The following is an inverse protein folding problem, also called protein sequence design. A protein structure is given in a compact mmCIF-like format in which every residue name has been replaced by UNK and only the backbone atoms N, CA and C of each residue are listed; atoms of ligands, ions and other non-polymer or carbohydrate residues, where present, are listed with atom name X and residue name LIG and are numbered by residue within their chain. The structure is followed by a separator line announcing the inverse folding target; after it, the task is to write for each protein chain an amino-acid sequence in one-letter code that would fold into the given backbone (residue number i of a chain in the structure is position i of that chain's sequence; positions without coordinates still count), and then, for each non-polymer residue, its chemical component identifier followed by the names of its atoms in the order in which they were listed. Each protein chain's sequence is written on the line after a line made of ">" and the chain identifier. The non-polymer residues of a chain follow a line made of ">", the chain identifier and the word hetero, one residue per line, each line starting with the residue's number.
data_IF_082172847432
#
_entry.id   IF_082172847432
#
_cell.length_a   1.000
_cell.length_b   1.000
_cell.length_c   1.000
_cell.angle_alpha   90.00
_cell.angle_beta   90.00
_cell.angle_gamma   90.00
#
_symmetry.space_group_name_H-M   'P 1'
#
loop_
_entity.id
_entity.type
_entity.pdbx_description
1 polymer ?
#
# COMPACT_ATOMS: atom_id res chain seq x y z
N UNK A 1 29.37 -1.86 49.44
CA UNK A 1 27.63 -2.02 49.38
C UNK A 1 27.17 -0.64 48.66
N UNK A 2 27.69 0.34 49.17
CA UNK A 2 26.95 1.70 48.84
C UNK A 2 27.60 2.03 46.91
N UNK A 3 28.66 1.95 46.92
CA UNK A 3 29.58 2.57 45.47
C UNK A 3 28.98 1.04 44.63
N UNK A 4 28.76 0.05 44.99
CA UNK A 4 27.74 -1.20 44.04
C UNK A 4 26.70 -0.78 43.99
N UNK A 5 25.62 -0.69 44.63
CA UNK A 5 24.70 -0.12 44.38
C UNK A 5 24.55 1.22 43.33
N UNK A 6 25.16 2.65 43.32
CA UNK A 6 25.41 3.47 42.80
C UNK A 6 25.70 3.30 41.49
N UNK A 7 26.76 2.38 40.97
CA UNK A 7 27.12 1.63 39.99
C UNK A 7 25.76 1.07 39.36
N UNK A 8 25.00 0.16 39.96
CA UNK A 8 24.18 -0.42 39.42
C UNK A 8 22.83 0.68 38.63
N UNK A 9 22.53 1.58 39.50
CA UNK A 9 21.75 2.91 39.65
C UNK A 9 21.92 3.46 38.26
N UNK A 10 23.31 3.62 38.31
CA UNK A 10 23.90 4.50 36.59
C UNK A 10 23.61 3.60 35.50
N UNK A 11 23.95 2.27 35.65
CA UNK A 11 23.94 1.39 34.40
C UNK A 11 22.32 1.12 34.37
N UNK A 12 21.25 1.63 35.23
CA UNK A 12 19.80 1.47 35.09
C UNK A 12 19.33 2.63 34.02
N UNK A 13 20.12 3.38 34.55
CA UNK A 13 20.11 4.83 33.90
C UNK A 13 20.92 5.03 32.72
N UNK A 14 21.41 4.76 32.15
CA UNK A 14 22.16 4.65 31.06
C UNK A 14 21.70 3.66 29.99
N UNK A 15 21.31 2.65 30.89
CA UNK A 15 20.48 1.53 29.72
C UNK A 15 18.66 1.75 29.35
N UNK A 16 18.42 2.42 30.20
CA UNK A 16 17.27 2.75 29.38
C UNK A 16 16.80 3.37 28.57
N UNK A 17 17.46 4.75 28.41
CA UNK A 17 17.25 5.30 26.62
C UNK A 17 17.40 4.67 25.64
N UNK A 18 18.07 3.31 25.84
CA UNK A 18 18.84 2.70 24.80
C UNK A 18 17.55 1.45 24.11
N UNK A 19 16.81 1.03 25.39
CA UNK A 19 15.64 0.37 25.18
C UNK A 19 14.31 1.22 23.96
N UNK A 20 14.27 2.52 24.01
CA UNK A 20 13.58 3.15 23.81
C UNK A 20 13.95 3.63 22.31
N UNK A 21 15.21 3.76 21.90
CA UNK A 21 15.42 3.78 20.53
C UNK A 21 15.16 2.49 19.57
N UNK A 22 14.52 2.01 19.94
CA UNK A 22 14.45 0.26 19.43
C UNK A 22 12.80 0.75 18.81
N UNK A 23 11.53 1.55 19.67
CA UNK A 23 10.61 1.41 19.84
C UNK A 23 9.77 3.32 19.15
N UNK A 24 9.65 3.06 18.37
CA UNK A 24 8.57 3.96 17.55
C UNK A 24 7.31 4.41 18.26
N UNK A 25 6.67 5.45 19.00
CA UNK A 25 5.57 5.74 19.84
C UNK A 25 4.32 5.42 18.75
N UNK A 26 4.40 4.63 17.67
CA UNK A 26 3.44 4.04 16.56
C UNK A 26 3.51 2.49 17.09
N UNK A 27 4.83 1.94 17.38
CA UNK A 27 4.89 0.32 18.16
C UNK A 27 3.68 -0.48 18.83
N UNK A 28 3.45 1.14 19.93
CA UNK A 28 2.07 0.57 21.08
C UNK A 28 0.84 1.06 20.32
N UNK A 29 1.03 1.03 19.15
CA UNK A 29 -0.62 0.73 18.46
C UNK A 29 -0.71 0.68 17.37
N UNK A 30 0.31 -0.65 16.98
CA UNK A 30 0.27 -1.76 15.85
C UNK A 30 0.72 -2.95 16.56
N UNK A 31 0.05 -4.13 15.26
CA UNK A 31 0.28 -5.34 15.15
C UNK A 31 1.16 -5.67 14.51
N UNK A 32 2.05 -6.37 14.33
CA UNK A 32 2.69 -7.20 13.17
C UNK A 32 3.17 -8.61 13.46
N UNK A 33 2.51 -9.54 12.32
CA UNK A 33 3.30 -10.48 12.17
C UNK A 33 3.89 -10.69 10.87
N UNK A 34 4.69 -11.85 11.04
CA UNK A 34 5.81 -12.46 10.31
C UNK A 34 5.10 -13.54 9.82
N UNK A 35 4.99 -13.72 8.04
CA UNK A 35 4.79 -14.73 6.92
C UNK A 35 5.61 -15.48 7.07
N UNK A 36 5.91 -16.77 7.65
CA UNK A 36 6.98 -17.28 7.95
C UNK A 36 6.96 -19.25 7.96
N UNK A 37 6.06 -19.64 7.89
CA UNK A 37 5.67 -20.87 8.11
C UNK A 37 6.66 -21.91 7.13
N UNK A 38 6.79 -22.76 7.76
CA UNK A 38 8.25 -23.65 6.74
C UNK A 38 7.18 -24.13 5.72
N UNK A 39 7.63 -24.64 4.41
CA UNK A 39 6.82 -25.09 3.42
C UNK A 39 5.82 -24.54 2.79
N UNK A 40 5.66 -23.13 3.05
CA UNK A 40 4.34 -22.36 2.64
C UNK A 40 5.28 -21.23 2.55
N UNK A 41 5.02 -20.97 0.51
CA UNK A 41 5.00 -19.55 -0.25
C UNK A 41 3.97 -18.90 -0.17
N UNK A 42 4.18 -17.85 0.51
CA UNK A 42 2.97 -16.51 0.68
C UNK A 42 3.63 -15.81 -0.60
N UNK A 43 2.41 -15.80 -1.40
CA UNK A 43 1.97 -14.80 -2.48
C UNK A 43 0.94 -13.96 -2.55
N UNK A 44 1.03 -12.49 -2.69
CA UNK A 44 0.06 -11.31 -2.63
C UNK A 44 -0.77 -11.68 -3.73
N UNK A 45 -2.17 -11.83 -3.32
CA UNK A 45 -3.01 -11.70 -3.84
C UNK A 45 -4.34 -10.43 -3.69
N UNK A 46 -4.08 -9.38 -4.34
CA UNK A 46 -3.87 -8.96 -5.94
C UNK A 46 -2.05 -8.90 -5.48
N UNK A 47 -1.70 -9.24 -6.82
CA UNK A 47 -0.13 -9.10 -7.04
C UNK A 47 0.50 -6.95 -6.20
N UNK A 48 1.16 -7.18 -5.73
CA UNK A 48 1.19 -6.12 -4.78
C UNK A 48 1.00 -4.80 -5.69
N UNK A 49 1.68 -4.70 -7.08
CA UNK A 49 1.47 -3.75 -7.43
C UNK A 49 0.02 -3.41 -8.16
N UNK A 50 -1.01 -3.97 -8.23
CA UNK A 50 -2.50 -4.05 -8.42
C UNK A 50 -3.47 -3.01 -7.20
N UNK A 51 -2.87 -3.38 -6.33
CA UNK A 51 -3.61 -2.47 -4.95
C UNK A 51 -3.60 -0.60 -5.17
N UNK A 52 -5.27 -0.48 -5.79
CA UNK A 52 -5.57 0.78 -5.97
C UNK A 52 -5.49 1.44 -4.72
N UNK A 53 -5.34 2.64 -4.08
CA UNK A 53 -4.75 3.55 -3.61
C UNK A 53 -3.95 3.11 -2.32
N UNK A 54 -2.49 2.09 -3.01
CA UNK A 54 -1.46 1.82 -1.83
C UNK A 54 -0.25 2.77 -2.26
N UNK A 55 0.47 3.46 -1.21
CA UNK A 55 1.58 4.04 -1.62
C UNK A 55 2.89 2.77 -1.57
N UNK A 56 3.45 2.81 -2.37
CA UNK A 56 4.29 1.83 -2.98
C UNK A 56 6.04 2.79 -2.57
N UNK A 57 6.57 2.29 -1.82
CA UNK A 57 8.06 3.07 -1.40
C UNK A 57 9.26 1.92 -1.05
N UNK A 58 9.94 1.76 -1.98
CA UNK A 58 11.58 0.75 -1.62
C UNK A 58 10.90 -0.57 -1.83
N UNK A 59 9.45 -1.59 -2.44
CA UNK A 59 9.38 -2.68 -1.95
C UNK A 59 8.22 -3.10 -0.71
N UNK A 60 7.86 -1.58 -0.05
CA UNK A 60 6.89 -1.52 0.97
C UNK A 60 5.37 -1.45 0.62
N UNK A 61 4.46 -1.79 0.56
CA UNK A 61 2.80 -1.26 0.23
C UNK A 61 2.58 -0.77 1.55
N UNK A 62 2.06 0.51 1.32
CA UNK A 62 1.53 1.46 2.89
C UNK A 62 -0.09 1.57 1.87
N UNK A 63 -1.09 1.39 2.26
CA UNK A 63 -2.47 1.42 2.70
C UNK A 63 -3.33 1.61 3.67
N UNK A 64 -4.19 2.69 3.17
CA UNK A 64 -4.90 3.09 4.14
C UNK A 64 -6.65 1.41 4.39
N UNK A 65 -7.03 1.32 5.50
CA UNK A 65 -7.56 -0.17 5.97
C UNK A 65 -9.06 0.80 5.22
N UNK A 66 -9.70 -0.13 4.50
CA UNK A 66 -11.01 -0.44 3.95
C UNK A 66 -12.05 -0.14 5.01
N UNK A 67 -12.10 -0.41 6.54
CA UNK A 67 -12.77 -0.89 7.26
C UNK A 67 -12.78 -0.14 8.12
N UNK A 68 -11.66 0.63 8.71
CA UNK A 68 -11.25 2.01 9.29
C UNK A 68 -10.32 2.79 8.79
N UNK A 69 -10.38 4.09 8.67
CA UNK A 69 -9.71 5.55 8.02
C UNK A 69 -9.09 5.43 8.96
N UNK A 70 -8.71 4.95 10.37
CA UNK A 70 -7.77 5.66 11.38
C UNK A 70 -6.45 4.44 10.76
N UNK A 71 -6.97 3.08 10.19
CA UNK A 71 -5.55 2.38 10.10
C UNK A 71 -5.10 1.97 9.03
N UNK A 72 -3.90 1.87 9.07
CA UNK A 72 -2.82 1.85 7.98
C UNK A 72 -2.62 0.26 8.23
N UNK A 73 -2.23 -0.41 7.04
CA UNK A 73 -1.52 -1.45 6.60
C UNK A 73 -0.13 -1.50 6.18
N UNK A 74 0.77 -1.80 6.65
CA UNK A 74 2.08 -1.65 5.76
C UNK A 74 2.63 -3.50 5.15
N UNK A 75 2.78 -3.53 4.38
CA UNK A 75 3.35 -4.96 3.85
C UNK A 75 5.01 -4.67 3.42
N UNK A 76 5.81 -5.74 3.88
CA UNK A 76 7.27 -5.90 2.95
C UNK A 76 7.92 -7.07 2.96
N UNK A 77 8.99 -7.08 2.32
CA UNK A 77 9.42 -8.19 2.54
C UNK A 77 10.86 -8.39 3.18
N UNK A 78 10.51 -9.16 4.56
CA UNK A 78 11.95 -8.99 5.40
C UNK A 78 13.02 -10.06 5.08
N UNK A 79 14.06 -10.28 6.01
CA UNK A 79 15.17 -11.25 5.49
C UNK A 79 13.92 -12.79 6.09
N UNK A 80 13.34 -12.45 6.85
CA UNK A 80 13.00 -13.96 7.59
C UNK A 80 11.33 -13.76 7.08
N UNK A 81 11.12 -13.32 6.04
CA UNK A 81 9.75 -13.71 5.35
C UNK A 81 8.80 -12.10 5.18
N UNK A 82 7.79 -12.26 4.51
CA UNK A 82 6.71 -11.06 4.51
C UNK A 82 6.11 -10.83 5.87
N UNK A 83 6.51 -9.16 6.19
CA UNK A 83 5.76 -9.01 7.14
C UNK A 83 4.44 -8.28 7.33
N UNK A 84 3.58 -8.65 7.85
CA UNK A 84 2.15 -7.47 7.55
C UNK A 84 1.92 -6.83 9.19
N UNK A 85 2.13 -5.78 9.23
CA UNK A 85 1.85 -4.99 10.22
C UNK A 85 0.67 -3.84 9.83
N UNK A 86 -0.52 -4.09 10.99
CA UNK A 86 -1.35 -3.15 11.19
C UNK A 86 -1.43 -1.65 12.29
N UNK A 87 -1.43 -0.45 11.96
CA UNK A 87 -1.23 0.43 12.91
C UNK A 87 -1.99 1.51 12.83
N UNK A 88 -2.27 2.24 14.03
CA UNK A 88 -2.55 3.98 13.99
C UNK A 88 -1.00 4.95 14.18
N UNK A 89 -1.41 5.59 12.63
CA UNK A 89 0.01 6.34 12.48
C UNK A 89 -0.42 7.44 13.98
N UNK A 90 0.61 7.76 14.68
CA UNK A 90 1.32 8.45 15.46
C UNK A 90 1.16 10.08 15.04
N UNK A 91 1.52 10.06 13.82
CA UNK A 91 1.38 11.69 13.30
C UNK A 91 0.16 11.11 11.90
N UNK A 92 -0.46 11.70 12.14
CA UNK A 92 -1.51 12.71 10.86
C UNK A 92 -0.64 13.82 10.20
N UNK A 93 0.36 13.08 9.30
CA UNK A 93 0.54 13.77 7.95
C UNK A 93 -0.85 13.91 7.46
N UNK A 94 -1.48 15.36 6.72
CA UNK A 94 -2.42 15.20 6.36
C UNK A 94 -1.47 15.33 5.02
N UNK A 95 -1.58 14.32 4.63
CA UNK A 95 -1.13 13.53 3.16
C UNK A 95 -2.89 14.04 2.46
N UNK A 96 -2.50 14.77 1.44
CA UNK A 96 -4.01 14.99 1.08
C UNK A 96 -3.55 13.91 -0.40
N UNK A 97 -4.04 12.66 0.32
CA UNK A 97 -3.85 11.46 -0.62
C UNK A 97 -5.26 11.77 -1.74
N UNK A 98 -4.70 12.83 -3.04
CA UNK A 98 -5.30 13.19 -3.54
C UNK A 98 -6.19 12.46 -4.25
N UNK A 99 -6.88 11.84 -3.55
CA UNK A 99 -8.32 11.09 -4.28
C UNK A 99 -9.24 12.03 -5.58
N UNK A 100 -8.64 11.90 -6.88
CA UNK A 100 -9.52 12.14 -8.07
C UNK A 100 -11.08 11.49 -8.20
N UNK A 101 -11.65 11.82 -7.75
CA UNK A 101 -13.01 10.98 -8.43
C UNK A 101 -13.51 11.56 -9.56
N UNK A 102 -13.40 10.88 -10.60
CA UNK A 102 -13.98 11.51 -12.11
C UNK A 102 -15.21 11.19 -12.49
N UNK A 103 -16.40 11.85 -11.86
CA UNK A 103 -17.52 11.62 -11.98
C UNK A 103 -18.05 12.18 -13.82
N UNK A 104 -17.93 11.65 -14.91
CA UNK A 104 -18.20 12.07 -15.98
C UNK A 104 -19.71 11.52 -16.34
N UNK A 105 -20.73 12.10 -17.08
CA UNK A 105 -21.46 12.13 -17.84
C UNK A 105 -21.37 11.98 -19.06
N UNK A 106 -21.06 10.95 -20.01
CA UNK A 106 -20.79 10.87 -21.41
C UNK A 106 -22.22 10.80 -21.84
N UNK A 107 -22.23 11.73 -22.76
CA UNK A 107 -23.62 11.94 -23.82
C UNK A 107 -22.55 11.51 -24.96
N UNK A 108 -23.08 10.11 -25.08
CA UNK A 108 -22.65 9.69 -27.11
C UNK A 108 -23.80 9.34 -27.85
N UNK A 109 -23.82 10.13 -29.01
CA UNK A 109 -24.69 10.22 -30.09
C UNK A 109 -24.05 8.91 -31.33
N UNK A 110 -25.56 8.46 -31.66
CA UNK A 110 -25.21 7.75 -32.91
C UNK A 110 -24.49 8.07 -33.40
N UNK A 111 -24.08 9.57 -33.88
CA UNK A 111 -23.05 9.57 -35.24
C UNK A 111 -22.03 9.65 -34.51
N UNK A 112 -21.36 10.09 -32.88
CA UNK A 112 -20.10 9.26 -32.27
C UNK A 112 -19.98 8.35 -32.34
N UNK A 113 -20.81 7.27 -32.53
CA UNK A 113 -20.88 5.84 -32.37
C UNK A 113 -20.10 5.43 -33.49
N UNK A 114 -20.47 5.90 -34.45
CA UNK A 114 -19.97 5.62 -35.95
C UNK A 114 -19.07 6.06 -36.58
N UNK A 115 -18.39 7.04 -36.04
CA UNK A 115 -17.16 7.70 -36.43
C UNK A 115 -15.63 6.89 -35.65
N UNK A 116 -16.54 6.89 -34.08
CA UNK A 116 -15.61 6.05 -33.24
C UNK A 116 -15.15 4.39 -34.14
N UNK A 117 -16.20 3.84 -34.68
CA UNK A 117 -16.06 2.52 -35.79
C UNK A 117 -14.99 2.82 -36.65
N UNK A 118 -15.50 3.91 -37.47
CA UNK A 118 -14.19 4.12 -38.64
C UNK A 118 -12.90 4.37 -37.87
N UNK A 119 -12.87 5.36 -37.07
CA UNK A 119 -11.17 5.72 -36.53
C UNK A 119 -10.80 3.78 -36.14
N UNK A 120 -11.59 2.95 -36.49
CA UNK A 120 -10.68 1.52 -36.06
C UNK A 120 -11.32 0.87 -34.31
N UNK A 121 -12.27 2.08 -33.33
CA UNK A 121 -12.48 1.28 -32.19
C UNK A 121 -13.74 0.29 -32.36
N UNK A 122 -13.35 -0.94 -31.74
CA UNK A 122 -14.40 -2.01 -31.06
C UNK A 122 -15.12 -1.40 -30.37
N UNK A 123 -16.30 -1.39 -30.45
CA UNK A 123 -17.55 -0.59 -29.70
C UNK A 123 -18.49 -2.36 -29.00
N UNK A 124 -18.54 -2.74 -27.59
CA UNK A 124 -19.71 -4.01 -27.13
C UNK A 124 -20.89 -2.75 -26.79
N UNK A 125 -20.20 -2.05 -26.29
CA UNK A 125 -22.03 -0.79 -25.78
C UNK A 125 -21.91 0.42 -25.94
N UNK A 126 -23.23 0.98 -25.37
CA UNK A 126 -22.78 2.74 -25.65
C UNK A 126 -22.14 3.35 -24.35
N UNK A 127 -21.24 3.17 -23.54
CA UNK A 127 -20.44 3.36 -22.68
C UNK A 127 -19.13 2.94 -22.90
N UNK A 128 -18.56 1.71 -23.38
CA UNK A 128 -17.83 1.04 -23.69
C UNK A 128 -17.12 0.57 -24.99
N UNK A 129 -15.70 1.05 -25.12
CA UNK A 129 -15.05 1.32 -26.51
C UNK A 129 -13.61 1.15 -26.27
N UNK A 130 -13.49 0.39 -26.80
CA UNK A 130 -11.87 0.08 -27.19
C UNK A 130 -10.80 0.19 -28.25
N UNK A 131 -9.77 -0.01 -27.81
CA UNK A 131 -9.09 0.70 -29.41
C UNK A 131 -7.50 -0.31 -28.99
N UNK A 132 -6.80 -1.46 -29.55
CA UNK A 132 -6.25 -2.03 -29.86
C UNK A 132 -4.51 -1.29 -29.59
N UNK A 133 -4.25 -0.84 -28.82
CA UNK A 133 -2.74 -0.31 -28.80
C UNK A 133 -1.71 -0.22 -30.04
N UNK A 134 -0.70 0.47 -29.83
CA UNK A 134 0.11 0.23 -31.66
C UNK A 134 0.84 -0.17 -31.47
N UNK A 135 0.50 -1.83 -31.13
CA UNK A 135 1.48 -2.67 -31.04
C UNK A 135 1.09 -3.77 -32.13
N UNK A 136 0.50 -3.79 -32.85
CA UNK A 136 -0.11 -5.12 -33.60
C UNK A 136 -0.73 -4.90 -34.91
N UNK A 137 0.31 -4.58 -36.03
CA UNK A 137 0.57 -4.48 -37.45
C UNK A 137 -0.71 -5.15 -37.94
N UNK A 138 -1.02 -4.60 -38.93
CA UNK A 138 -2.13 -5.78 -39.45
C UNK A 138 -1.49 -6.60 -40.47
N UNK A 139 -1.42 -8.04 -39.81
CA UNK A 139 -1.62 -9.28 -40.66
C UNK A 139 -2.28 -8.91 -42.27
N UNK A 140 -1.80 -8.98 -43.40
CA UNK A 140 -2.77 -8.79 -44.75
C UNK A 140 -2.03 -10.94 -45.30
#
# INVERSE_FOLDING_TARGET
>A
MKRLAALIVLIMFTLTPVVKACMSPADTYAVEVVLNKPGIIYKPYPPFHALHNALIENGTFIFRSHYDRRLYVRLWNGSDGPHLRVQIPVEWKTEDVSMGSLNVSLLVTPDALERLKEDGWSISDNTTFERGGYDNPPTG
#
